data_IF_739732419221
#
_entry.id   IF_739732419221
#
_cell.length_a   1.000
_cell.length_b   1.000
_cell.length_c   1.000
_cell.angle_alpha   90.00
_cell.angle_beta   90.00
_cell.angle_gamma   90.00
#
_symmetry.space_group_name_H-M   'P 1'
#
loop_
_entity.id
_entity.type
_entity.pdbx_description
1 polymer ?
#
# COMPACT_ATOMS: atom_id res chain seq x y z
N UNK A 1 -5.33 -3.44 -1.86
CA UNK A 1 -5.17 -3.90 0.16
C UNK A 1 -6.50 -3.93 0.16
N UNK A 2 -7.11 -2.77 0.85
CA UNK A 2 -8.25 -2.55 1.49
C UNK A 2 -9.23 -3.02 0.71
N UNK A 3 -9.68 -3.28 -0.68
CA UNK A 3 -10.56 -3.83 -0.94
C UNK A 3 -10.17 -5.00 -1.15
N UNK A 4 -9.52 -5.44 -1.27
CA UNK A 4 -8.59 -6.78 -0.97
C UNK A 4 -9.34 -7.40 0.40
N UNK A 5 -9.19 -7.21 1.35
CA UNK A 5 -9.51 -7.15 2.37
C UNK A 5 -11.03 -7.06 2.81
N UNK A 6 -11.50 -6.38 1.94
CA UNK A 6 -13.32 -6.32 1.78
C UNK A 6 -13.73 -6.85 0.87
N UNK A 7 -12.82 -8.13 0.42
CA UNK A 7 -13.81 -9.26 -0.80
C UNK A 7 -14.10 -8.95 -1.64
N UNK A 8 -13.56 -7.83 -2.59
CA UNK A 8 -13.79 -7.06 -3.56
C UNK A 8 -13.12 -7.85 -4.53
N UNK A 9 -14.21 -8.40 -5.33
CA UNK A 9 -13.82 -9.46 -6.69
C UNK A 9 -12.34 -8.78 -7.32
N UNK A 10 -12.58 -8.04 -7.84
CA UNK A 10 -11.63 -7.33 -8.99
C UNK A 10 -10.02 -7.22 -8.28
N UNK A 11 -9.87 -6.68 -6.82
CA UNK A 11 -9.32 -6.98 -6.43
C UNK A 11 -8.44 -8.12 -6.07
N UNK A 12 -9.07 -9.04 -5.49
CA UNK A 12 -8.47 -10.46 -4.93
C UNK A 12 -8.57 -10.73 -6.44
N UNK A 13 -8.80 -10.99 -7.60
CA UNK A 13 -8.59 -11.12 -8.98
C UNK A 13 -7.54 -11.31 -9.00
N UNK A 14 -7.10 -9.18 -8.85
CA UNK A 14 -5.65 -9.15 -9.26
C UNK A 14 -4.67 -9.77 -8.15
N UNK A 15 -4.83 -9.28 -7.11
CA UNK A 15 -3.99 -9.74 -5.76
C UNK A 15 -3.17 -11.61 -6.00
N UNK A 16 -4.64 -12.06 -6.28
CA UNK A 16 -4.20 -13.86 -6.58
C UNK A 16 -3.85 -14.20 -7.71
N UNK A 17 -3.83 -13.31 -8.70
CA UNK A 17 -3.47 -13.50 -9.90
C UNK A 17 -1.92 -14.39 -10.76
N UNK A 18 -0.87 -13.81 -9.60
CA UNK A 18 0.54 -14.05 -9.46
C UNK A 18 1.10 -13.77 -10.83
N UNK A 19 -0.13 -12.81 -11.86
CA UNK A 19 0.28 -12.49 -13.08
C UNK A 19 1.57 -11.11 -12.96
N UNK A 20 1.41 -10.43 -11.97
CA UNK A 20 2.24 -9.32 -11.66
C UNK A 20 3.10 -9.42 -10.21
N UNK A 21 4.22 -8.70 -10.27
CA UNK A 21 4.99 -8.43 -9.38
C UNK A 21 4.33 -7.21 -9.16
N UNK A 22 3.64 -6.91 -7.67
CA UNK A 22 2.69 -6.08 -6.76
C UNK A 22 3.66 -5.50 -5.99
N UNK A 23 3.56 -4.48 -5.73
CA UNK A 23 4.54 -3.71 -5.12
C UNK A 23 3.74 -2.17 -4.48
N UNK A 24 4.22 -2.16 -3.24
CA UNK A 24 3.10 -1.69 -2.07
C UNK A 24 4.40 -0.66 -1.41
N UNK A 25 3.81 0.53 -0.89
CA UNK A 25 4.99 1.66 0.12
C UNK A 25 4.68 1.15 1.38
N UNK A 26 6.11 1.99 1.78
CA UNK A 26 5.75 1.75 3.58
C UNK A 26 5.15 2.54 4.18
N UNK A 27 4.33 3.49 3.66
CA UNK A 27 3.40 4.22 3.97
C UNK A 27 1.98 3.44 4.38
N UNK A 28 1.24 2.55 3.06
CA UNK A 28 0.61 1.74 2.67
C UNK A 28 0.18 0.81 4.33
N UNK A 29 1.74 0.23 4.55
CA UNK A 29 1.61 -0.75 5.53
C UNK A 29 1.37 0.12 6.80
N UNK A 30 1.38 1.55 7.48
CA UNK A 30 1.26 1.78 7.85
C UNK A 30 -0.02 2.16 8.53
N UNK A 31 -0.48 2.54 6.74
CA UNK A 31 -2.01 3.34 7.68
C UNK A 31 -2.96 2.14 7.37
N UNK A 32 -3.05 0.98 7.41
CA UNK A 32 -3.42 -0.41 7.27
C UNK A 32 -3.19 -0.62 8.60
N UNK A 33 -2.08 -0.90 9.17
CA UNK A 33 -1.97 -1.36 10.50
C UNK A 33 -2.09 0.07 11.85
N UNK A 34 -2.18 0.98 10.95
CA UNK A 34 -2.70 2.31 12.38
C UNK A 34 -3.88 1.91 12.21
N UNK A 35 -5.43 1.66 11.55
CA UNK A 35 -6.22 1.40 11.87
C UNK A 35 -6.99 1.23 13.03
N UNK A 36 -7.99 1.87 13.81
CA UNK A 36 -8.11 1.59 14.98
C UNK A 36 -8.66 0.66 15.32
N UNK A 37 -9.09 -0.34 16.08
CA UNK A 37 -10.16 -1.27 16.26
C UNK A 37 -9.43 -2.64 15.69
N UNK A 38 -8.17 -2.59 15.06
CA UNK A 38 -7.83 -3.92 14.58
C UNK A 38 -7.22 -5.24 15.71
N UNK A 39 -8.11 -5.96 15.65
CA UNK A 39 -7.86 -7.02 16.68
C UNK A 39 -6.80 -7.54 16.06
N UNK A 40 -6.08 -8.40 17.04
CA UNK A 40 -4.47 -8.91 16.67
C UNK A 40 -4.58 -10.07 15.35
N UNK A 41 -5.55 -10.93 15.23
CA UNK A 41 -5.82 -11.72 14.20
C UNK A 41 -5.67 -10.81 12.82
N UNK A 42 -6.29 -9.61 12.92
CA UNK A 42 -6.59 -8.87 11.49
C UNK A 42 -5.19 -7.95 11.57
N UNK A 43 -4.51 -7.84 12.07
CA UNK A 43 -3.15 -7.45 12.48
C UNK A 43 -2.01 -8.43 11.53
N UNK A 44 -2.26 -9.82 11.71
CA UNK A 44 -1.38 -10.75 11.40
C UNK A 44 -2.14 -10.82 9.81
N UNK A 45 -3.35 -11.33 9.59
CA UNK A 45 -3.73 -11.36 8.17
C UNK A 45 -3.36 -10.32 7.39
N UNK A 46 -3.30 -8.76 7.95
CA UNK A 46 -2.61 -7.75 6.58
C UNK A 46 -1.13 -8.35 6.84
N UNK A 47 -0.21 -8.37 7.79
CA UNK A 47 1.19 -8.99 7.87
C UNK A 47 1.44 -9.54 6.55
N UNK A 48 0.68 -10.83 6.82
CA UNK A 48 0.73 -12.25 6.01
C UNK A 48 0.38 -11.53 4.48
N UNK A 49 -0.34 -11.30 4.42
CA UNK A 49 -1.09 -10.05 3.22
C UNK A 49 0.01 -9.92 2.31
N UNK A 50 0.51 -8.71 2.98
CA UNK A 50 1.63 -7.56 2.50
C UNK A 50 2.91 -8.55 2.50
N UNK A 51 3.11 -9.82 3.34
CA UNK A 51 4.19 -10.22 2.94
C UNK A 51 4.46 -11.45 1.43
N UNK A 52 3.39 -10.91 0.70
CA UNK A 52 3.49 -11.62 -0.62
C UNK A 52 3.61 -10.67 -1.03
N UNK A 53 4.13 -10.13 -1.06
CA UNK A 53 4.55 -8.54 -2.12
C UNK A 53 5.53 -7.82 -1.84
N UNK A 54 5.90 -6.96 -2.53
CA UNK A 54 7.44 -6.32 -2.90
C UNK A 54 7.28 -4.74 -2.12
N UNK A 55 7.85 -4.56 -0.56
CA UNK A 55 7.45 -3.58 -0.07
C UNK A 55 9.14 -2.31 -0.71
N UNK A 56 7.96 -1.20 -1.20
CA UNK A 56 9.06 -0.21 -1.57
C UNK A 56 8.96 0.76 -0.57
N UNK A 57 10.30 1.05 0.46
CA UNK A 57 10.64 1.81 1.22
C UNK A 57 10.24 3.59 0.82
N UNK A 58 9.66 4.40 1.26
CA UNK A 58 9.66 5.74 0.56
C UNK A 58 10.86 6.32 1.81
N UNK A 59 11.70 6.81 0.97
CA UNK A 59 12.95 7.18 1.41
C UNK A 59 12.84 8.64 0.88
N UNK A 60 14.51 9.33 0.65
CA UNK A 60 14.90 10.47 -0.09
C UNK A 60 14.77 10.83 -1.34
N UNK A 61 15.22 9.78 -1.74
CA UNK A 61 14.89 9.68 -3.68
C UNK A 61 13.48 9.70 -3.86
N UNK A 62 12.19 9.16 -3.22
CA UNK A 62 11.42 9.29 -3.68
C UNK A 62 10.40 10.65 -2.82
N UNK A 63 11.48 11.21 -2.04
CA UNK A 63 10.83 12.18 -1.59
C UNK A 63 11.69 13.36 -2.39
N UNK A 64 12.18 13.30 -2.75
CA UNK A 64 13.34 14.33 -3.88
C UNK A 64 11.96 14.31 -5.16
N UNK A 65 11.85 13.40 -5.87
CA UNK A 65 10.88 13.20 -7.15
C UNK A 65 9.23 13.87 -6.59
N UNK A 66 8.99 13.81 -5.57
CA UNK A 66 7.54 14.56 -5.11
C UNK A 66 7.80 15.71 -5.24
N UNK A 67 8.74 16.02 -4.14
CA UNK A 67 9.04 17.43 -4.55
C UNK A 67 9.18 18.22 -5.74
N UNK A 68 9.78 17.46 -6.73
CA UNK A 68 9.80 17.86 -8.42
C UNK A 68 8.41 18.50 -8.56
N UNK A 69 7.21 17.25 -8.02
CA UNK A 69 6.03 17.32 -8.80
C UNK A 69 5.22 18.42 -7.83
N UNK A 70 5.32 18.32 -6.60
CA UNK A 70 4.75 19.53 -5.78
C UNK A 70 5.30 20.72 -6.22
N UNK A 71 6.36 21.03 -6.99
CA UNK A 71 6.61 22.57 -7.65
C UNK A 71 6.53 22.50 -8.56
N UNK A 72 5.97 21.64 -9.51
CA UNK A 72 5.54 22.23 -10.88
C UNK A 72 4.14 21.91 -10.68
N UNK A 73 3.22 21.66 -9.67
CA UNK A 73 2.14 21.64 -9.64
C UNK A 73 1.08 22.50 -8.54
N UNK A 74 1.63 22.38 -7.25
CA UNK A 74 1.31 22.82 -6.13
C UNK A 74 0.74 24.23 -6.47
N UNK A 75 0.99 24.99 -7.32
CA UNK A 75 0.60 26.26 -7.54
C UNK A 75 -0.96 26.16 -8.34
N UNK A 76 -0.98 25.20 -8.94
CA UNK A 76 -2.80 24.98 -9.15
C UNK A 76 -3.98 24.63 -8.27
N UNK A 77 -3.78 24.48 -6.78
CA UNK A 77 -4.63 24.26 -5.99
C UNK A 77 -5.14 25.54 -5.15
#
# INVERSE_FOLDING_TARGET
>A
FIDYLKDIRPARALLDSGQFDIYYSSWTRKELLAKPGLATSERQEIEELLGRFHLVLVDDAIAEKYWVLLTKYGSQG
#
